data_IF_416111309380
#
_entry.id   IF_416111309380
#
_cell.length_a   1.000
_cell.length_b   1.000
_cell.length_c   1.000
_cell.angle_alpha   90.00
_cell.angle_beta   90.00
_cell.angle_gamma   90.00
#
_symmetry.space_group_name_H-M   'P 1'
#
loop_
_entity.id
_entity.type
_entity.pdbx_description
1 polymer ?
#
# COMPACT_ATOMS: atom_id res chain seq x y z
N UNK A 1 -1.78 -5.90 -0.60
CA UNK A 1 -1.86 -4.71 0.60
C UNK A 1 -0.79 -4.02 1.17
N UNK A 2 0.32 -4.35 0.75
CA UNK A 2 1.29 -3.16 1.58
C UNK A 2 0.86 -1.75 1.01
N UNK A 3 0.64 -1.81 -0.45
CA UNK A 3 0.53 -0.65 -1.45
C UNK A 3 -0.32 0.33 -0.38
N UNK A 4 -1.85 -0.73 0.10
CA UNK A 4 -2.79 0.61 0.56
C UNK A 4 -2.28 0.80 1.90
N UNK A 5 -1.85 0.20 2.90
CA UNK A 5 -1.08 0.50 3.58
C UNK A 5 -0.68 1.88 3.51
N UNK A 6 0.27 1.72 2.70
CA UNK A 6 1.64 3.21 2.74
C UNK A 6 0.17 3.96 2.05
N UNK A 7 -0.46 3.69 1.08
CA UNK A 7 -1.35 5.01 0.51
C UNK A 7 -1.94 5.73 1.49
N UNK A 8 -2.77 4.83 2.66
CA UNK A 8 -3.63 4.93 3.61
C UNK A 8 -2.89 6.02 5.09
N UNK A 9 -1.43 5.22 5.37
CA UNK A 9 -1.16 5.97 6.23
C UNK A 9 -0.30 7.09 5.59
N UNK A 10 0.20 7.32 4.71
CA UNK A 10 1.31 8.06 4.33
C UNK A 10 0.76 9.13 3.16
N UNK A 11 -0.29 9.11 2.80
CA UNK A 11 -0.81 9.64 1.81
C UNK A 11 -0.80 9.38 0.26
N UNK A 12 -0.90 10.23 -0.55
CA UNK A 12 -0.10 9.97 -2.03
C UNK A 12 0.69 9.81 -2.11
N UNK A 13 1.76 8.83 -3.14
CA UNK A 13 3.28 8.81 -3.51
C UNK A 13 3.03 8.17 -4.89
N UNK A 14 4.31 8.52 -5.57
CA UNK A 14 5.06 8.11 -6.53
C UNK A 14 5.26 6.94 -6.62
N UNK A 15 5.80 6.32 -7.75
CA UNK A 15 5.64 5.06 -8.25
C UNK A 15 6.96 4.60 -7.30
N UNK A 16 8.01 5.29 -7.71
CA UNK A 16 9.08 5.51 -6.92
C UNK A 16 9.32 5.62 -5.88
N UNK A 17 8.25 6.00 -5.11
CA UNK A 17 8.45 6.07 -3.62
C UNK A 17 8.05 4.94 -3.15
N UNK A 18 6.81 4.34 -3.95
CA UNK A 18 6.16 2.70 -3.36
C UNK A 18 7.26 2.12 -3.58
N UNK A 19 7.75 1.84 -4.65
CA UNK A 19 9.13 1.16 -4.67
C UNK A 19 10.56 1.44 -3.78
N UNK A 20 10.11 2.41 -3.67
CA UNK A 20 11.37 2.32 -2.35
C UNK A 20 10.86 1.87 -1.01
N UNK A 21 10.14 1.62 -0.63
CA UNK A 21 8.91 1.46 0.48
C UNK A 21 8.52 -0.25 0.59
N UNK A 22 9.19 -0.40 -0.44
CA UNK A 22 8.87 -2.02 -0.45
C UNK A 22 10.14 -2.73 -0.73
N UNK A 23 10.65 -2.92 -0.26
CA UNK A 23 12.43 -3.86 -0.88
C UNK A 23 12.17 -5.21 -1.43
N UNK A 24 12.51 -5.75 -2.29
CA UNK A 24 12.58 -6.18 -2.92
C UNK A 24 11.23 -6.49 -3.58
N UNK A 25 10.18 -6.12 -3.93
CA UNK A 25 9.77 -5.46 -5.12
C UNK A 25 10.43 -5.63 -6.82
N UNK A 26 9.74 -6.20 -7.50
CA UNK A 26 10.17 -5.63 -8.67
C UNK A 26 9.53 -4.90 -9.14
N UNK A 27 9.89 -3.86 -10.34
CA UNK A 27 9.06 -3.20 -10.90
C UNK A 27 8.05 -3.46 -11.68
N UNK A 28 7.88 -4.97 -12.11
CA UNK A 28 6.93 -5.44 -13.02
C UNK A 28 6.07 -6.09 -11.75
N UNK A 29 6.11 -6.13 -10.49
CA UNK A 29 5.04 -6.88 -9.76
C UNK A 29 4.53 -5.49 -9.16
N UNK A 30 5.14 -4.65 -9.04
CA UNK A 30 4.27 -2.91 -8.43
C UNK A 30 3.68 -3.02 -9.49
N UNK A 31 3.71 -2.66 -10.71
CA UNK A 31 3.24 -1.99 -11.99
C UNK A 31 1.76 -3.10 -11.84
N UNK A 32 1.90 -4.36 -12.02
CA UNK A 32 0.97 -5.34 -11.91
C UNK A 32 -0.03 -5.46 -10.84
N UNK A 33 0.76 -4.93 -9.55
CA UNK A 33 -0.64 -4.53 -7.93
C UNK A 33 -1.67 -3.23 -8.51
N UNK A 34 -0.59 -1.98 -8.97
CA UNK A 34 -1.33 -0.93 -8.97
C UNK A 34 -2.40 -0.96 -9.83
N UNK A 35 -1.88 -1.70 -10.82
CA UNK A 35 -2.73 -1.65 -12.33
C UNK A 35 -4.42 -2.81 -11.87
N UNK A 36 -4.11 -3.69 -10.77
CA UNK A 36 -4.93 -4.14 -10.55
C UNK A 36 -6.21 -3.54 -9.42
N UNK A 37 -5.43 -2.87 -9.10
CA UNK A 37 -6.04 -1.93 -7.53
C UNK A 37 -6.51 -0.43 -8.31
N UNK A 38 -6.27 -0.30 -9.34
CA UNK A 38 -6.74 0.98 -10.46
C UNK A 38 -7.85 -0.25 -10.80
N UNK A 39 -8.12 -0.47 -11.25
CA UNK A 39 -8.61 -1.45 -12.29
C UNK A 39 -10.59 -1.65 -11.24
N UNK A 40 -9.70 -2.06 -9.94
CA UNK A 40 -10.96 -2.18 -8.81
C UNK A 40 -11.35 -1.06 -8.55
N UNK A 41 -10.98 -0.04 -8.68
CA UNK A 41 -11.52 1.73 -8.09
C UNK A 41 -10.86 1.71 -6.62
N UNK A 42 -9.67 0.63 -6.10
CA UNK A 42 -8.84 0.84 -5.00
C UNK A 42 -8.33 2.09 -4.78
N UNK A 43 -7.30 2.55 -6.11
CA UNK A 43 -6.36 2.97 -5.93
C UNK A 43 -6.36 3.89 -7.20
N UNK A 44 -5.93 5.53 -7.01
CA UNK A 44 -6.40 6.21 -8.31
C UNK A 44 -5.44 7.13 -8.47
N UNK A 45 -4.70 6.81 -10.28
CA UNK A 45 -3.65 7.12 -10.39
C UNK A 45 -4.17 8.65 -11.44
N UNK A 46 -2.76 9.42 -10.99
CA UNK A 46 -2.99 10.98 -11.56
C UNK A 46 -2.00 10.85 -12.35
N UNK A 47 -2.30 11.57 -13.31
CA UNK A 47 -1.00 11.87 -14.65
C UNK A 47 -1.02 13.30 -14.51
N UNK A 48 0.15 13.72 -14.11
CA UNK A 48 0.00 15.55 -14.58
C UNK A 48 0.96 15.66 -15.38
N UNK A 49 0.52 16.57 -16.75
CA UNK A 49 0.85 16.99 -18.12
C UNK A 49 2.11 18.10 -17.52
N UNK A 50 3.50 17.86 -16.98
CA UNK A 50 4.24 18.34 -16.84
C UNK A 50 5.77 17.61 -17.47
N UNK A 51 6.80 18.25 -17.47
CA UNK A 51 7.93 17.44 -17.83
C UNK A 51 9.04 17.54 -17.04
N UNK A 52 9.46 16.42 -16.63
CA UNK A 52 8.94 15.25 -16.80
C UNK A 52 7.83 14.69 -16.28
N UNK A 53 7.07 14.03 -17.16
CA UNK A 53 5.59 13.26 -16.51
C UNK A 53 5.55 12.96 -15.12
N UNK A 54 4.76 13.05 -14.27
CA UNK A 54 4.57 13.00 -12.79
C UNK A 54 3.17 12.27 -13.22
N UNK A 55 3.38 11.05 -12.04
CA UNK A 55 2.22 10.19 -11.88
C UNK A 55 2.44 9.88 -10.72
N UNK A 56 0.97 10.05 -9.70
CA UNK A 56 0.95 10.06 -8.20
C UNK A 56 -0.45 8.73 -8.34
N UNK A 57 -0.11 8.55 -7.55
CA UNK A 57 -0.98 6.90 -6.43
C UNK A 57 -1.57 7.55 -5.16
N UNK A 58 -2.83 7.22 -4.82
CA UNK A 58 -3.89 7.57 -3.59
C UNK A 58 -5.04 6.80 -3.56
N UNK A 59 -5.32 6.44 -2.47
CA UNK A 59 -6.42 5.70 -2.31
C UNK A 59 -7.75 6.77 -2.98
N UNK A 60 -8.83 5.61 -3.88
CA UNK A 60 -9.92 6.04 -3.47
C UNK A 60 -10.65 6.07 -2.41
N UNK A 61 -12.21 6.66 -2.52
CA UNK A 61 -13.06 6.72 -1.10
C UNK A 61 -13.26 5.02 -0.61
N UNK A 62 -12.89 4.25 -1.69
CA UNK A 62 -13.62 3.27 -1.56
C UNK A 62 -12.18 2.38 -1.09
N UNK A 63 -11.26 2.88 -1.68
CA UNK A 63 -9.87 2.54 -0.97
C UNK A 63 -9.58 2.79 0.64
N UNK A 64 -10.08 3.85 1.12
CA UNK A 64 -10.07 4.44 2.75
C UNK A 64 -11.05 3.74 3.16
N UNK A 65 -11.73 3.50 2.71
CA UNK A 65 -12.63 2.33 3.32
C UNK A 65 -12.32 0.97 3.81
N UNK A 66 -11.49 0.74 3.42
CA UNK A 66 -10.54 -0.57 3.68
C UNK A 66 -9.48 -0.02 4.73
N UNK A 67 -8.84 1.13 5.29
CA UNK A 67 -8.08 1.27 6.18
C UNK A 67 -8.53 0.62 7.12
N UNK A 68 -9.76 0.85 8.04
CA UNK A 68 -10.06 0.85 9.31
C UNK A 68 -10.19 -1.34 9.44
N UNK A 69 -10.14 -1.88 8.26
CA UNK A 69 -9.88 -3.37 8.36
C UNK A 69 -8.87 -3.48 8.25
N UNK A 70 -7.72 -2.96 7.45
CA UNK A 70 -6.40 -3.34 7.43
C UNK A 70 -5.78 -3.30 8.66
N UNK A 71 -6.45 -2.26 9.50
CA UNK A 71 -5.89 -1.77 10.84
C UNK A 71 -5.92 -2.61 11.81
N UNK A 72 -7.36 -3.15 11.79
CA UNK A 72 -7.45 -3.92 12.25
C UNK A 72 -6.64 -5.45 12.46
N UNK A 73 -6.78 -5.97 11.20
CA UNK A 73 -5.84 -6.84 11.22
C UNK A 73 -4.32 -6.85 11.44
N UNK A 74 -4.08 -5.92 10.76
CA UNK A 74 -2.53 -5.34 11.50
C UNK A 74 -2.68 -5.34 13.03
N UNK A 75 -3.34 -5.42 13.83
CA UNK A 75 -3.44 -5.19 15.36
C UNK A 75 -3.55 -6.68 15.44
N UNK A 76 -4.36 -7.19 14.89
CA UNK A 76 -4.44 -8.48 15.04
C UNK A 76 -3.39 -9.64 15.32
N UNK A 77 -2.91 -9.49 13.88
CA UNK A 77 -1.45 -10.01 13.67
C UNK A 77 -0.27 -9.80 14.86
N UNK A 78 -0.05 -8.56 14.85
CA UNK A 78 0.77 -7.96 15.84
C UNK A 78 0.46 -8.83 17.16
N UNK A 79 -0.41 -8.64 17.83
CA UNK A 79 -0.99 -9.43 18.77
C UNK A 79 -0.60 -10.87 18.70
N UNK A 80 -0.87 -11.55 17.98
CA UNK A 80 -0.66 -13.08 17.62
C UNK A 80 0.61 -13.21 17.91
N UNK A 81 1.65 -12.54 16.76
CA UNK A 81 3.07 -12.47 17.11
C UNK A 81 3.49 -12.48 18.25
N UNK A 82 3.21 -11.39 19.15
CA UNK A 82 3.71 -11.27 20.19
C UNK A 82 2.98 -12.51 21.53
N UNK A 83 1.89 -12.66 21.37
CA UNK A 83 1.44 -13.85 22.02
C UNK A 83 2.33 -14.98 21.71
N UNK A 84 1.98 -15.23 20.63
CA UNK A 84 2.69 -16.96 20.19
C UNK A 84 3.96 -17.24 19.50
N UNK A 85 4.28 -16.26 19.55
CA UNK A 85 6.24 -16.44 18.95
C UNK A 85 7.16 -15.39 19.83
N UNK A 86 6.72 -14.76 20.46
CA UNK A 86 8.16 -13.70 21.21
C UNK A 86 8.28 -14.48 22.75
N UNK A 87 7.02 -15.12 23.12
CA UNK A 87 6.89 -15.99 24.11
C UNK A 87 7.98 -17.11 24.08
N UNK A 88 7.94 -17.68 22.83
CA UNK A 88 8.40 -18.93 22.57
C UNK A 88 9.69 -18.96 22.28
N UNK A 89 10.63 -17.95 21.79
CA UNK A 89 11.80 -17.37 21.71
C UNK A 89 13.06 -17.82 22.82
N UNK A 90 12.00 -17.84 23.98
CA UNK A 90 12.78 -17.68 25.14
C UNK A 90 13.31 -19.20 25.06
#
# INVERSE_FOLDING_TARGET
MLILWFLGKEGTKRFGELKALMPGITQRMLVNQLRELEEDHIVHREVYPVVPPKVEYSLTKQGESLMPILEAMYEWGKNYIETNFSKDDK
#
